data_IF_106084240847
#
_entry.id   IF_106084240847
#
_cell.length_a   1.000
_cell.length_b   1.000
_cell.length_c   1.000
_cell.angle_alpha   90.00
_cell.angle_beta   90.00
_cell.angle_gamma   90.00
#
_symmetry.space_group_name_H-M   'P 1'
#
loop_
_entity.id
_entity.type
_entity.pdbx_description
1 polymer ?
#
# COMPACT_ATOMS: atom_id res chain seq x y z
N UNK A 1 8.67 -34.30 10.45
CA UNK A 1 9.58 -33.63 9.20
C UNK A 1 8.68 -33.86 7.81
N UNK A 2 9.25 -35.03 7.11
CA UNK A 2 7.91 -34.78 5.70
C UNK A 2 6.44 -34.14 5.93
N UNK A 3 5.83 -34.11 6.85
CA UNK A 3 4.24 -33.51 6.82
C UNK A 3 4.62 -31.54 7.41
N UNK A 4 5.51 -31.34 8.01
CA UNK A 4 6.06 -30.19 7.84
C UNK A 4 6.37 -28.93 7.13
N UNK A 5 7.88 -30.23 6.11
CA UNK A 5 8.05 -29.55 4.70
C UNK A 5 6.95 -29.66 3.68
N UNK A 6 6.13 -30.28 3.76
CA UNK A 6 4.66 -30.21 2.67
C UNK A 6 4.04 -29.11 3.08
N UNK A 7 3.97 -28.60 4.42
CA UNK A 7 3.39 -27.73 5.20
C UNK A 7 3.79 -26.20 4.87
N UNK A 8 5.50 -26.24 4.75
CA UNK A 8 6.12 -25.29 4.55
C UNK A 8 6.21 -24.96 3.29
N UNK A 9 6.59 -25.79 1.83
CA UNK A 9 6.33 -25.88 0.84
C UNK A 9 5.08 -25.47 -0.10
N UNK A 10 4.08 -25.49 0.43
CA UNK A 10 2.59 -25.00 0.48
C UNK A 10 2.50 -23.53 0.54
N UNK A 11 2.73 -23.02 1.96
CA UNK A 11 3.26 -21.80 2.36
C UNK A 11 3.97 -20.54 1.17
N UNK A 12 5.13 -21.41 0.92
CA UNK A 12 5.72 -20.42 -0.05
C UNK A 12 5.16 -20.54 -1.21
N UNK A 13 4.35 -21.32 -1.49
CA UNK A 13 3.68 -20.93 -3.26
C UNK A 13 2.90 -20.13 -2.81
N UNK A 14 1.67 -20.11 -1.89
CA UNK A 14 0.66 -19.06 -1.46
C UNK A 14 1.17 -17.67 -1.42
N UNK A 15 2.45 -17.57 -0.54
CA UNK A 15 3.27 -16.48 -0.81
C UNK A 15 3.52 -15.39 -1.90
N UNK A 16 4.30 -16.70 -2.69
CA UNK A 16 4.92 -16.11 -4.07
C UNK A 16 3.82 -16.13 -5.12
N UNK A 17 2.63 -16.71 -5.31
CA UNK A 17 1.43 -16.64 -6.00
C UNK A 17 0.70 -15.07 -5.26
N UNK A 18 0.64 -14.97 -3.58
CA UNK A 18 0.29 -13.69 -2.94
C UNK A 18 0.89 -12.58 -3.79
N UNK A 19 2.04 -12.49 -3.41
CA UNK A 19 3.23 -11.10 -3.86
C UNK A 19 3.33 -11.32 -5.83
N UNK A 20 3.64 -12.23 -6.19
CA UNK A 20 3.22 -12.12 -7.67
C UNK A 20 1.96 -11.38 -8.56
N UNK A 21 0.62 -11.80 -7.51
CA UNK A 21 -0.95 -10.86 -7.22
C UNK A 21 -0.48 -9.52 -6.98
N UNK A 22 -0.21 -9.07 -6.06
CA UNK A 22 0.30 -7.74 -5.93
C UNK A 22 0.87 -6.62 -6.60
N UNK A 23 2.36 -7.19 -6.73
CA UNK A 23 3.24 -6.37 -7.86
C UNK A 23 3.16 -6.98 -8.70
N UNK A 24 2.76 -7.31 -9.76
CA UNK A 24 2.41 -7.40 -10.87
C UNK A 24 3.97 -7.61 -12.03
N UNK A 25 3.84 -6.74 -12.45
CA UNK A 25 5.59 -6.50 -13.42
C UNK A 25 6.59 -6.30 -12.57
N UNK A 26 6.54 -5.61 -11.33
CA UNK A 26 7.77 -5.63 -10.23
C UNK A 26 8.38 -6.67 -9.56
N UNK A 27 7.53 -7.76 -9.63
CA UNK A 27 8.00 -9.09 -9.34
C UNK A 27 8.19 -10.24 -10.28
N UNK A 28 9.54 -10.82 -10.64
CA UNK A 28 10.36 -11.49 -11.30
C UNK A 28 10.90 -12.86 -10.80
N UNK A 29 10.17 -13.86 -11.61
CA UNK A 29 10.85 -15.27 -11.43
C UNK A 29 12.45 -15.47 -12.04
N UNK A 30 13.26 -15.72 -11.14
CA UNK A 30 14.25 -15.28 -12.05
C UNK A 30 14.69 -17.00 -12.21
N UNK A 31 14.40 -17.39 -11.02
CA UNK A 31 14.50 -20.00 -11.77
C UNK A 31 13.54 -19.66 -10.54
N UNK A 32 12.88 -20.80 -11.01
CA UNK A 32 11.59 -21.68 -10.60
C UNK A 32 11.92 -22.65 -9.98
N UNK A 33 12.84 -23.64 -10.38
CA UNK A 33 13.48 -25.18 -9.98
C UNK A 33 14.35 -24.66 -8.62
N UNK A 34 15.50 -23.00 -8.41
CA UNK A 34 15.96 -23.14 -7.52
C UNK A 34 15.70 -21.86 -6.24
N UNK A 35 14.54 -21.51 -6.70
CA UNK A 35 13.33 -20.76 -5.92
C UNK A 35 13.87 -19.05 -5.41
N UNK A 36 14.22 -18.58 -6.73
CA UNK A 36 15.25 -17.78 -7.03
C UNK A 36 13.84 -16.58 -7.04
N UNK A 37 13.74 -15.73 -6.65
CA UNK A 37 12.65 -14.08 -7.16
C UNK A 37 13.16 -12.98 -6.97
N UNK A 38 13.21 -11.91 -7.45
CA UNK A 38 13.85 -10.87 -7.49
C UNK A 38 12.50 -9.47 -7.71
N UNK A 39 12.07 -8.67 -6.66
CA UNK A 39 11.23 -7.58 -6.03
C UNK A 39 11.47 -6.28 -6.74
N UNK A 40 11.66 -5.61 -7.43
CA UNK A 40 11.90 -4.10 -7.64
C UNK A 40 11.19 -3.33 -7.18
N UNK A 41 11.98 -2.57 -6.40
CA UNK A 41 10.97 -2.08 -4.84
C UNK A 41 11.18 -0.02 -4.72
N UNK A 42 10.20 0.60 -5.01
CA UNK A 42 10.63 2.31 -5.19
C UNK A 42 10.19 3.18 -4.28
N UNK A 43 10.19 4.68 -3.93
CA UNK A 43 9.73 4.87 -3.16
C UNK A 43 8.70 5.85 -3.49
N UNK A 44 7.76 5.85 -4.68
CA UNK A 44 6.99 6.29 -5.41
C UNK A 44 6.32 5.10 -6.53
N UNK A 45 5.13 5.47 -6.69
CA UNK A 45 5.12 4.65 -8.06
C UNK A 45 5.02 6.01 -9.41
N UNK A 46 4.76 7.13 -9.09
CA UNK A 46 4.90 8.05 -9.79
C UNK A 46 6.30 8.87 -10.11
N UNK A 47 7.17 8.82 -10.99
CA UNK A 47 8.75 9.22 -10.86
C UNK A 47 9.32 8.73 -10.01
N UNK A 48 9.44 7.53 -9.64
CA UNK A 48 10.67 6.62 -8.86
C UNK A 48 11.82 7.63 -8.79
N UNK A 49 12.44 7.99 -7.29
CA UNK A 49 13.32 8.70 -7.41
C UNK A 49 14.80 7.81 -6.88
N UNK A 50 14.31 6.81 -5.73
CA UNK A 50 14.90 6.03 -4.84
C UNK A 50 14.31 4.81 -5.52
N UNK A 51 14.98 3.76 -5.71
CA UNK A 51 15.05 2.00 -6.67
C UNK A 51 16.10 1.22 -5.43
N UNK A 52 15.40 -0.04 -5.39
CA UNK A 52 15.96 -1.41 -4.95
C UNK A 52 15.30 -2.51 -5.50
N UNK A 53 16.22 -3.64 -5.75
CA UNK A 53 15.96 -4.47 -6.14
C UNK A 53 16.38 -5.80 -4.75
N UNK A 54 15.08 -6.13 -4.96
CA UNK A 54 15.54 -7.63 -3.17
C UNK A 54 15.43 -8.76 -4.25
N UNK A 55 16.59 -9.69 -4.25
CA UNK A 55 16.42 -10.47 -4.78
C UNK A 55 16.46 -11.42 -3.64
N UNK A 56 15.74 -12.68 -3.37
CA UNK A 56 15.38 -13.44 -2.49
C UNK A 56 15.63 -15.59 -3.35
N UNK A 57 15.90 -15.83 -2.14
CA UNK A 57 16.13 -17.66 -2.86
C UNK A 57 15.21 -17.77 -1.18
N UNK A 58 14.44 -19.01 -1.77
CA UNK A 58 13.60 -19.37 -0.77
C UNK A 58 14.66 -20.85 -0.33
N UNK A 59 14.86 -21.44 0.71
CA UNK A 59 15.07 -22.30 1.03
C UNK A 59 14.28 -23.15 1.71
N UNK A 60 14.21 -24.86 1.82
CA UNK A 60 13.29 -25.77 1.09
C UNK A 60 12.50 -25.87 3.20
N UNK A 61 13.14 -25.07 4.18
CA UNK A 61 12.31 -25.04 5.59
C UNK A 61 11.78 -23.78 5.67
N UNK A 62 11.65 -22.62 4.94
CA UNK A 62 11.41 -21.35 5.23
C UNK A 62 9.57 -21.75 4.47
N UNK A 63 8.81 -20.47 5.17
CA UNK A 63 9.02 -19.98 6.29
C UNK A 63 9.82 -20.48 8.10
N UNK A 64 9.38 -21.79 8.07
CA UNK A 64 8.29 -22.37 9.38
C UNK A 64 10.19 -22.35 9.91
N UNK A 65 11.11 -22.93 9.47
CA UNK A 65 12.46 -23.54 9.95
C UNK A 65 13.71 -22.30 9.60
N UNK A 66 14.11 -21.49 8.92
CA UNK A 66 14.79 -20.97 7.97
C UNK A 66 14.44 -20.33 7.89
N UNK A 67 15.34 -18.91 7.83
CA UNK A 67 14.69 -17.16 6.51
C UNK A 67 15.25 -17.36 5.32
N UNK A 68 14.43 -16.74 4.29
CA UNK A 68 14.84 -16.35 2.98
C UNK A 68 16.41 -15.93 3.20
N UNK A 69 17.34 -16.49 2.00
CA UNK A 69 18.54 -15.59 1.82
C UNK A 69 18.34 -14.64 0.54
N UNK A 70 18.42 -13.91 1.24
CA UNK A 70 18.46 -12.39 0.42
C UNK A 70 19.89 -11.58 0.04
N UNK A 71 19.75 -10.92 -1.58
CA UNK A 71 20.79 -10.10 -1.61
C UNK A 71 19.96 -8.49 -1.93
N UNK A 72 20.55 -7.39 -1.31
CA UNK A 72 20.06 -5.92 -1.85
C UNK A 72 20.75 -5.13 -2.98
N UNK A 73 20.77 -5.02 -4.22
CA UNK A 73 20.78 -4.52 -5.28
C UNK A 73 20.44 -2.99 -5.20
N UNK A 74 20.94 -1.78 -5.36
CA UNK A 74 20.83 -0.45 -4.94
C UNK A 74 22.40 0.20 -5.49
N UNK A 75 22.50 1.05 -6.23
CA UNK A 75 24.11 1.59 -6.29
C UNK A 75 24.31 2.47 -5.13
N UNK A 76 23.16 3.16 -4.55
CA UNK A 76 23.28 3.94 -3.42
C UNK A 76 23.57 3.14 -1.59
N UNK A 77 23.19 2.05 -1.63
CA UNK A 77 23.09 1.38 -0.48
C UNK A 77 24.37 0.78 -0.61
N UNK A 78 25.25 1.68 0.41
CA UNK A 78 26.42 1.17 1.55
C UNK A 78 26.87 1.18 2.29
N UNK A 79 27.69 0.75 2.94
CA UNK A 79 28.32 0.59 4.70
C UNK A 79 27.25 0.97 5.63
N UNK A 80 26.72 1.73 6.20
CA UNK A 80 25.61 2.06 7.22
C UNK A 80 24.50 1.88 6.99
N UNK A 81 24.00 2.58 5.44
CA UNK A 81 22.46 2.15 5.06
C UNK A 81 22.37 0.94 5.05
N UNK A 82 23.52 -0.11 4.12
CA UNK A 82 23.41 -1.50 3.83
C UNK A 82 23.12 -2.01 5.37
N UNK A 83 24.02 -1.64 6.81
CA UNK A 83 23.54 -2.47 8.02
C UNK A 83 22.03 -2.28 8.36
N UNK A 84 22.44 -0.84 8.29
CA UNK A 84 20.55 -0.52 9.34
C UNK A 84 19.22 -1.08 8.57
N UNK A 85 19.23 -1.64 7.04
CA UNK A 85 18.49 -1.94 6.30
C UNK A 85 18.16 -3.57 6.62
N UNK A 86 19.59 -4.23 6.47
CA UNK A 86 19.92 -5.64 6.83
C UNK A 86 19.05 -5.84 8.24
N UNK A 87 19.61 -5.37 9.57
CA UNK A 87 19.53 -5.35 10.70
C UNK A 87 17.78 -5.72 10.80
N UNK A 88 17.12 -4.71 10.22
CA UNK A 88 15.45 -4.23 10.09
C UNK A 88 14.75 -5.77 9.29
N UNK A 89 15.64 -6.12 8.52
CA UNK A 89 14.95 -7.47 7.76
C UNK A 89 15.16 -8.46 8.62
N UNK A 90 16.29 -8.73 9.27
CA UNK A 90 16.60 -9.65 10.35
C UNK A 90 15.51 -9.55 11.78
N UNK A 91 15.11 -8.54 12.41
CA UNK A 91 14.25 -8.31 13.35
C UNK A 91 12.87 -8.64 12.61
N UNK A 92 12.22 -8.08 11.36
CA UNK A 92 11.17 -8.80 10.97
C UNK A 92 11.36 -10.23 10.93
N UNK A 93 11.97 -11.02 10.64
CA UNK A 93 12.28 -12.35 10.68
C UNK A 93 12.15 -13.14 11.90
N UNK A 94 13.01 -12.08 12.88
CA UNK A 94 12.91 -12.85 14.08
C UNK A 94 11.65 -12.81 15.42
N UNK A 95 10.93 -11.55 14.38
CA UNK A 95 9.41 -11.27 15.03
C UNK A 95 8.43 -11.97 14.63
N UNK A 96 8.27 -12.78 13.30
CA UNK A 96 7.56 -13.31 12.77
C UNK A 96 8.12 -14.55 12.19
N UNK A 97 8.54 -15.78 13.27
CA UNK A 97 9.14 -16.93 13.28
C UNK A 97 7.89 -17.60 13.07
N UNK A 98 8.10 -18.54 11.49
CA UNK A 98 7.41 -19.38 11.41
C UNK A 98 6.08 -19.01 10.23
N UNK A 99 5.95 -17.60 9.90
CA UNK A 99 5.02 -17.06 8.93
C UNK A 99 5.80 -16.22 7.77
N UNK A 100 4.90 -16.11 7.00
CA UNK A 100 5.45 -15.70 5.65
C UNK A 100 5.61 -14.05 5.18
N UNK A 101 6.87 -13.16 5.67
CA UNK A 101 7.54 -11.90 6.18
C UNK A 101 7.91 -11.87 4.87
N UNK A 102 7.92 -11.63 3.22
CA UNK A 102 8.71 -10.89 2.25
C UNK A 102 7.78 -9.89 2.01
N UNK A 103 6.51 -10.05 2.20
CA UNK A 103 5.36 -8.47 1.66
C UNK A 103 6.18 -7.47 2.95
N UNK A 104 6.14 -7.97 4.57
CA UNK A 104 7.09 -6.68 5.75
C UNK A 104 8.58 -6.76 4.76
N UNK A 105 9.01 -7.71 4.77
CA UNK A 105 10.59 -6.95 3.77
C UNK A 105 10.17 -5.77 2.82
N UNK A 106 9.75 -6.06 1.69
CA UNK A 106 9.59 -5.13 0.64
C UNK A 106 8.50 -3.62 1.37
N UNK A 107 7.92 -3.80 2.39
CA UNK A 107 7.32 -2.48 2.63
C UNK A 107 7.98 -1.74 3.49
N UNK A 108 9.09 -2.66 4.52
CA UNK A 108 10.23 -1.82 5.61
C UNK A 108 10.92 -1.30 4.19
N UNK A 109 11.52 -2.35 3.56
CA UNK A 109 12.24 -1.20 2.69
C UNK A 109 11.48 -0.44 1.71
N UNK A 110 10.49 -0.01 1.36
CA UNK A 110 9.78 1.08 0.88
C UNK A 110 9.40 2.30 1.96
N UNK A 111 9.40 1.47 2.99
CA UNK A 111 9.48 2.71 4.34
C UNK A 111 10.70 3.71 3.99
N UNK A 112 11.85 2.80 4.27
CA UNK A 112 13.10 3.40 4.05
C UNK A 112 13.25 3.97 2.65
N UNK A 113 12.88 3.72 1.66
CA UNK A 113 12.82 4.71 0.46
C UNK A 113 12.24 5.75 0.18
N UNK A 114 11.12 5.88 1.34
CA UNK A 114 10.01 7.26 1.43
C UNK A 114 10.39 7.96 2.35
N UNK A 115 11.59 7.54 3.61
CA UNK A 115 12.40 8.56 4.52
C UNK A 115 13.65 9.15 3.31
N UNK A 116 14.23 8.42 2.96
CA UNK A 116 15.77 8.75 1.97
C UNK A 116 14.98 9.81 0.88
N UNK A 117 13.74 9.55 0.60
CA UNK A 117 13.09 10.82 -0.33
C UNK A 117 12.26 11.65 0.09
N UNK A 118 12.08 11.70 1.31
CA UNK A 118 11.92 13.25 1.90
C UNK A 118 13.32 13.73 2.71
N UNK A 119 14.50 13.00 2.74
CA UNK A 119 15.20 13.52 3.81
C UNK A 119 16.29 14.32 2.19
N UNK A 120 16.18 14.02 1.35
CA UNK A 120 16.91 14.43 0.12
C UNK A 120 16.01 15.83 -1.01
N UNK A 121 16.21 17.08 0.07
CA UNK A 121 15.40 17.93 -0.68
C UNK A 121 16.54 18.38 -1.89
N UNK A 122 15.92 19.56 -2.82
CA UNK A 122 17.21 20.07 -4.00
C UNK A 122 18.06 20.92 -3.27
N UNK A 123 19.21 20.78 -3.93
CA UNK A 123 20.21 21.67 -3.65
C UNK A 123 20.45 23.18 -3.55
N UNK A 124 20.00 24.03 -2.71
CA UNK A 124 20.03 25.42 -3.34
C UNK A 124 22.30 25.56 -3.15
N UNK A 125 22.11 26.16 -5.01
CA UNK A 125 23.12 26.57 -5.37
C UNK A 125 23.94 28.00 -4.66
N UNK A 126 24.04 27.94 -3.73
CA UNK A 126 24.87 29.45 -3.03
C UNK A 126 26.32 28.69 -2.24
N UNK A 127 27.47 29.37 -2.77
CA UNK A 127 28.95 29.11 -2.75
C UNK A 127 28.80 29.53 -1.54
N UNK A 128 30.02 28.56 -0.89
CA UNK A 128 30.93 28.95 0.46
C UNK A 128 31.42 30.30 0.20
N UNK A 129 30.99 31.48 1.68
CA UNK A 129 32.36 31.64 2.24
C UNK A 129 32.01 31.50 3.86
N UNK A 130 33.26 30.95 4.63
CA UNK A 130 33.80 31.34 5.60
C UNK A 130 33.52 32.02 6.31
N UNK A 131 32.57 31.75 7.20
CA UNK A 131 33.41 32.04 9.26
C UNK A 131 32.78 31.56 10.06
N UNK A 132 33.40 31.04 11.36
CA UNK A 132 33.09 30.94 12.73
C UNK A 132 33.51 32.09 14.03
N UNK A 133 32.18 32.25 14.39
CA UNK A 133 32.14 32.56 15.77
C UNK A 133 31.34 32.20 16.40
N UNK A 134 31.56 31.74 17.56
CA UNK A 134 30.51 31.07 18.80
C UNK A 134 29.90 32.49 19.79
N UNK A 135 29.61 32.22 21.14
CA UNK A 135 29.17 32.41 22.19
C UNK A 135 27.51 33.25 22.27
N UNK A 136 26.52 32.66 22.71
CA UNK A 136 26.31 32.39 24.06
C UNK A 136 25.24 33.86 24.11
N UNK A 137 23.80 33.77 24.51
CA UNK A 137 23.31 34.29 24.98
C UNK A 137 21.64 33.85 24.95
N UNK A 138 20.53 33.29 25.81
CA UNK A 138 20.61 33.09 27.36
C UNK A 138 19.12 33.33 27.65
N UNK A 139 18.36 32.42 28.38
CA UNK A 139 18.05 32.80 29.67
C UNK A 139 17.54 31.20 30.60
N UNK A 140 17.07 31.68 31.69
CA UNK A 140 17.00 30.24 32.84
C UNK A 140 15.02 30.63 32.87
N UNK A 141 14.74 29.71 33.85
CA UNK A 141 13.02 29.89 34.54
C UNK A 141 11.97 29.32 34.14
N UNK A 142 12.34 27.95 34.92
CA UNK A 142 11.95 27.41 35.65
C UNK A 142 10.06 27.89 36.23
N UNK A 143 8.70 26.95 35.83
CA UNK A 143 7.75 26.79 36.30
C UNK A 143 7.55 26.63 37.51
N UNK A 144 6.74 26.67 38.52
CA UNK A 144 6.22 26.61 40.04
C UNK A 144 4.83 26.91 39.78
N UNK A 145 4.39 26.11 41.44
CA UNK A 145 2.88 25.68 41.68
C UNK A 145 2.06 27.16 42.07
N UNK A 146 0.50 26.69 42.51
CA UNK A 146 -0.09 26.15 42.11
C UNK A 146 -1.50 27.21 41.38
N UNK A 147 -3.44 27.98 42.03
CA UNK A 147 -4.09 27.31 41.70
C UNK A 147 -5.54 28.81 41.54
N UNK A 148 -6.18 28.90 40.79
CA UNK A 148 -7.70 29.11 41.17
C UNK A 148 -8.74 27.83 40.59
N UNK A 149 -9.53 27.85 41.46
CA UNK A 149 -10.66 27.09 41.39
C UNK A 149 -11.77 27.88 41.19
N UNK A 150 -12.84 27.57 40.41
CA UNK A 150 -14.41 27.24 40.63
C UNK A 150 -15.16 26.71 38.90
N UNK A 151 -14.96 25.25 39.37
CA UNK A 151 -16.38 24.84 38.82
C UNK A 151 -16.99 24.58 37.01
N UNK A 152 -17.62 23.78 36.92
CA UNK A 152 -17.76 23.10 35.31
C UNK A 152 -18.89 23.37 34.67
N UNK A 153 -19.18 22.73 33.47
CA UNK A 153 -20.16 22.16 32.57
C UNK A 153 -20.39 24.02 31.44
N UNK A 154 -20.03 23.79 30.35
CA UNK A 154 -20.93 23.89 29.06
C UNK A 154 -19.39 24.22 27.71
N UNK A 155 -18.87 23.55 27.81
CA UNK A 155 -18.00 22.91 26.77
C UNK A 155 -17.92 21.90 25.71
N UNK A 156 -18.98 21.30 25.49
CA UNK A 156 -19.35 19.83 24.83
C UNK A 156 -19.94 19.88 23.88
N UNK A 157 -20.86 20.74 23.61
CA UNK A 157 -22.18 21.31 22.99
C UNK A 157 -21.96 22.44 21.68
N UNK A 158 -20.84 22.71 21.14
CA UNK A 158 -20.56 23.94 20.56
C UNK A 158 -19.95 23.39 19.35
N UNK A 159 -19.06 22.16 18.88
CA UNK A 159 -18.90 21.78 17.51
C UNK A 159 -19.92 20.45 16.65
N UNK A 160 -21.26 20.95 16.72
CA UNK A 160 -22.02 20.38 16.24
C UNK A 160 -23.29 21.14 16.02
N UNK A 161 -22.82 21.95 15.25
CA UNK A 161 -23.48 23.04 14.26
C UNK A 161 -22.71 22.80 12.64
N UNK A 162 -22.31 22.19 11.98
CA UNK A 162 -21.91 22.26 10.63
C UNK A 162 -23.34 20.95 10.09
N UNK A 163 -23.41 21.93 9.15
CA UNK A 163 -24.64 21.49 8.77
C UNK A 163 -24.84 20.44 8.16
N UNK A 164 -25.82 19.60 8.54
CA UNK A 164 -26.36 18.13 7.67
C UNK A 164 -26.61 18.61 6.33
N UNK A 165 -25.21 18.65 5.80
CA UNK A 165 -25.89 18.38 4.02
C UNK A 165 -26.08 16.92 3.92
N UNK A 166 -26.85 16.16 2.98
CA UNK A 166 -27.39 15.09 2.88
C UNK A 166 -26.84 14.54 1.64
N UNK A 167 -25.06 14.60 1.76
CA UNK A 167 -23.76 13.75 1.09
C UNK A 167 -24.39 12.63 0.58
N UNK A 168 -24.71 12.22 -0.51
CA UNK A 168 -25.83 11.01 -1.18
C UNK A 168 -24.64 9.81 -0.94
N UNK A 169 -25.35 9.18 -0.20
CA UNK A 169 -24.89 7.72 -0.16
C UNK A 169 -23.98 6.81 -1.66
N UNK A 170 -22.85 6.74 -1.76
CA UNK A 170 -22.16 6.68 -2.87
C UNK A 170 -23.05 4.70 -3.49
N UNK A 171 -23.18 4.28 -4.77
CA UNK A 171 -23.38 3.28 -5.27
C UNK A 171 -22.22 2.46 -4.56
N UNK A 172 -22.89 1.03 -3.52
CA UNK A 172 -22.06 0.13 -3.40
C UNK A 172 -22.09 -1.55 -4.61
N UNK A 173 -21.31 -1.36 -5.14
CA UNK A 173 -21.03 -2.65 -5.68
C UNK A 173 -20.28 -3.73 -5.21
N UNK A 174 -20.78 -5.35 -5.46
CA UNK A 174 -20.57 -6.14 -4.70
C UNK A 174 -19.78 -7.05 -5.98
N UNK A 175 -18.63 -7.87 -5.59
CA UNK A 175 -17.93 -8.70 -6.58
C UNK A 175 -18.36 -10.41 -6.31
N UNK A 176 -18.19 -11.41 -6.71
CA UNK A 176 -18.29 -12.07 -7.16
C UNK A 176 -17.67 -12.87 -5.87
N UNK A 177 -17.89 -13.85 -5.17
CA UNK A 177 -17.02 -14.39 -4.26
C UNK A 177 -16.29 -15.42 -4.31
N UNK A 178 -15.29 -15.54 -3.90
CA UNK A 178 -14.35 -16.48 -3.85
C UNK A 178 -14.25 -17.51 -2.95
N UNK A 179 -14.42 -18.95 -3.09
CA UNK A 179 -14.18 -20.05 -1.75
C UNK A 179 -13.26 -20.70 -1.88
N UNK A 180 -12.29 -21.19 -0.72
CA UNK A 180 -11.50 -22.30 -0.68
C UNK A 180 -11.37 -22.71 0.53
N UNK A 181 -11.35 -24.18 1.22
CA UNK A 181 -10.97 -24.55 2.19
C UNK A 181 -12.07 -23.90 2.93
N UNK A 182 -13.46 -24.05 2.56
CA UNK A 182 -14.62 -23.56 3.46
C UNK A 182 -14.66 -21.97 3.72
N UNK A 183 -13.43 -21.23 3.72
CA UNK A 183 -13.41 -19.78 3.63
C UNK A 183 -14.12 -19.23 2.44
N UNK A 184 -14.85 -17.85 2.62
CA UNK A 184 -15.60 -17.53 1.28
C UNK A 184 -14.93 -15.91 1.68
N UNK A 185 -14.65 -15.59 0.62
CA UNK A 185 -14.24 -13.98 0.39
C UNK A 185 -15.03 -13.28 -0.47
N UNK A 186 -15.67 -12.31 -0.05
CA UNK A 186 -16.29 -11.22 -0.75
C UNK A 186 -16.10 -9.62 -0.98
N UNK A 187 -15.35 -9.25 -2.60
CA UNK A 187 -14.71 -7.42 -2.38
C UNK A 187 -16.10 -6.87 -2.10
N UNK A 188 -16.63 -5.73 -2.08
CA UNK A 188 -17.19 -4.53 -2.13
C UNK A 188 -16.47 -3.31 -2.55
N UNK A 189 -16.54 -2.63 -3.00
CA UNK A 189 -16.42 -1.28 -3.62
C UNK A 189 -17.36 -0.16 -3.80
N UNK A 190 -16.75 0.81 -3.39
CA UNK A 190 -18.22 1.84 -3.56
C UNK A 190 -16.82 3.30 -3.97
N UNK A 191 -17.33 4.36 -5.01
CA UNK A 191 -16.23 5.21 -5.28
C UNK A 191 -16.51 6.86 -3.90
N UNK A 192 -15.53 6.65 -3.30
CA UNK A 192 -15.76 7.78 -2.89
C UNK A 192 -15.07 9.23 -3.05
N UNK A 193 -15.22 10.38 -2.55
CA UNK A 193 -14.48 11.39 -3.03
C UNK A 193 -14.21 12.46 -1.41
N UNK A 194 -14.91 11.60 -0.21
CA UNK A 194 -14.48 11.97 1.46
C UNK A 194 -14.64 10.89 2.31
N UNK A 195 -13.73 11.30 3.41
CA UNK A 195 -13.97 10.70 4.36
C UNK A 195 -15.30 9.99 4.84
N UNK A 196 -15.72 11.12 5.22
CA UNK A 196 -17.58 11.13 5.63
C UNK A 196 -18.35 9.85 4.71
N UNK A 197 -17.73 9.99 3.66
CA UNK A 197 -18.94 9.26 2.45
C UNK A 197 -17.65 7.41 2.95
N UNK A 198 -16.74 7.14 3.15
CA UNK A 198 -16.50 6.11 3.59
C UNK A 198 -16.81 5.23 4.73
N UNK A 199 -17.20 6.51 6.00
CA UNK A 199 -17.76 5.95 7.08
C UNK A 199 -19.45 5.69 6.56
N UNK A 200 -19.86 6.53 6.03
CA UNK A 200 -21.24 6.18 5.16
C UNK A 200 -21.59 4.90 4.38
N UNK A 201 -20.56 4.45 3.50
CA UNK A 201 -20.42 3.10 2.84
C UNK A 201 -20.22 2.22 4.17
N UNK A 202 -19.35 2.23 4.70
CA UNK A 202 -19.27 1.16 6.25
C UNK A 202 -20.33 0.65 7.43
N UNK A 203 -20.95 2.19 7.28
CA UNK A 203 -22.19 1.88 8.11
C UNK A 203 -23.41 0.95 7.26
N UNK A 204 -23.41 1.14 6.00
CA UNK A 204 -24.23 0.89 5.26
C UNK A 204 -24.37 -0.32 4.90
N UNK A 205 -22.69 -0.81 5.21
CA UNK A 205 -22.12 -2.19 4.78
C UNK A 205 -22.52 -3.63 5.97
N UNK A 206 -22.78 -2.74 7.32
CA UNK A 206 -22.83 -3.22 8.11
C UNK A 206 -24.23 -3.26 8.40
N UNK A 207 -25.32 -2.90 7.88
CA UNK A 207 -26.96 -2.93 7.75
C UNK A 207 -27.11 -4.75 7.21
N UNK A 208 -26.39 -5.29 6.09
CA UNK A 208 -26.20 -6.30 6.11
C UNK A 208 -25.61 -7.47 7.03
N UNK A 209 -26.74 -7.70 8.01
CA UNK A 209 -26.46 -8.83 8.53
C UNK A 209 -25.02 -9.92 8.34
N UNK A 210 -25.25 -10.24 7.35
CA UNK A 210 -24.09 -11.24 6.30
C UNK A 210 -22.77 -10.73 6.72
N UNK A 211 -22.70 -9.76 6.28
CA UNK A 211 -21.12 -8.79 5.84
C UNK A 211 -21.27 -8.25 7.65
N UNK A 212 -21.51 -7.60 8.73
CA UNK A 212 -21.35 -8.03 10.01
C UNK A 212 -21.74 -8.49 10.61
N UNK A 213 -21.64 -9.70 10.42
CA UNK A 213 -21.38 -11.70 10.70
C UNK A 213 -20.13 -12.14 9.99
N UNK A 214 -19.81 -11.56 8.92
CA UNK A 214 -18.02 -11.40 8.78
C UNK A 214 -17.31 -11.68 9.87
N UNK A 215 -16.15 -12.95 9.40
CA UNK A 215 -15.46 -13.40 10.59
C UNK A 215 -14.16 -11.64 10.90
N UNK A 216 -14.10 -11.21 9.47
CA UNK A 216 -12.98 -9.79 9.10
C UNK A 216 -14.27 -9.22 7.81
N UNK A 217 -14.26 -7.95 7.78
CA UNK A 217 -14.22 -7.00 7.08
C UNK A 217 -12.74 -5.85 6.80
N UNK A 218 -12.04 -6.46 6.06
CA UNK A 218 -10.46 -5.67 6.12
C UNK A 218 -10.97 -4.91 4.81
N UNK A 219 -10.29 -3.50 4.99
CA UNK A 219 -10.69 -2.03 4.22
C UNK A 219 -9.55 -1.35 3.93
N UNK A 220 -9.78 -0.94 2.86
CA UNK A 220 -8.65 0.18 2.60
C UNK A 220 -9.29 1.10 1.72
N UNK A 221 -9.14 2.19 1.54
CA UNK A 221 -9.56 3.77 1.04
C UNK A 221 -8.04 4.98 0.28
N UNK A 222 -8.79 4.85 -0.68
CA UNK A 222 -7.58 6.33 -1.45
C UNK A 222 -8.35 7.17 -1.96
N UNK A 223 -8.63 8.25 -1.73
CA UNK A 223 -9.20 9.99 -2.59
C UNK A 223 -7.76 10.53 -2.67
N UNK A 224 -8.23 10.99 -3.66
CA UNK A 224 -7.05 11.80 -4.11
C UNK A 224 -7.42 13.38 -3.58
N UNK A 225 -6.89 14.24 -2.98
CA UNK A 225 -6.93 15.49 -3.00
C UNK A 225 -6.03 16.44 -3.99
N UNK A 226 -7.21 17.19 -4.74
CA UNK A 226 -6.73 18.00 -5.75
C UNK A 226 -5.70 19.08 -4.96
N UNK A 227 -6.45 19.65 -4.34
CA UNK A 227 -5.71 20.71 -3.72
C UNK A 227 -4.19 20.93 -2.98
N UNK A 228 -4.15 19.36 -2.77
CA UNK A 228 -2.72 19.06 -2.10
C UNK A 228 -1.58 18.15 -3.12
N UNK A 229 -2.46 17.04 -4.33
CA UNK A 229 -1.88 16.70 -4.88
C UNK A 229 -1.20 15.80 -4.87
N UNK A 230 -2.20 15.01 -3.38
CA UNK A 230 -1.20 14.06 -2.40
C UNK A 230 -2.78 12.93 -2.29
N UNK A 231 -2.83 11.86 -1.39
CA UNK A 231 -3.53 10.98 -1.77
C UNK A 231 -4.06 10.87 -0.13
N UNK A 232 -5.66 11.01 0.49
CA UNK A 232 -5.83 10.95 1.56
C UNK A 232 -6.07 8.76 1.87
N UNK A 233 -5.53 8.52 2.37
CA UNK A 233 -5.40 7.09 2.35
C UNK A 233 -5.53 6.21 3.62
N UNK A 234 -6.26 5.13 3.59
CA UNK A 234 -5.61 4.67 5.12
C UNK A 234 -6.29 3.35 4.88
N UNK A 235 -6.48 2.24 5.64
CA UNK A 235 -6.77 1.05 5.81
C UNK A 235 -6.85 -0.22 7.72
N UNK A 236 -7.92 -0.82 7.34
CA UNK A 236 -7.80 -1.58 8.15
C UNK A 236 -8.26 -2.92 8.39
N UNK A 237 -7.63 -3.78 9.11
CA UNK A 237 -7.55 -5.14 9.06
C UNK A 237 -8.48 -6.24 9.88
N UNK A 238 -9.28 -5.53 10.68
CA UNK A 238 -10.28 -6.21 11.44
C UNK A 238 -10.45 -7.66 11.86
N UNK A 239 -8.68 -7.39 12.35
CA UNK A 239 -8.08 -8.43 13.22
C UNK A 239 -7.79 -9.77 12.18
N UNK A 240 -7.20 -9.04 10.75
CA UNK A 240 -7.22 -10.45 10.07
C UNK A 240 -5.39 -9.77 9.61
N UNK A 241 -4.57 -10.00 10.47
CA UNK A 241 -3.09 -9.13 10.65
C UNK A 241 -2.46 -9.05 8.97
N UNK A 242 -2.07 -7.59 8.78
CA UNK A 242 -1.48 -7.50 7.73
C UNK A 242 -1.96 -7.35 6.14
N UNK A 243 -3.52 -7.58 6.04
CA UNK A 243 -4.77 -7.75 5.38
C UNK A 243 -4.73 -6.54 4.56
N UNK A 244 -5.09 -5.45 5.58
CA UNK A 244 -5.21 -3.79 5.12
C UNK A 244 -4.78 -3.21 4.77
N UNK A 245 -3.16 -3.26 4.85
CA UNK A 245 -2.36 -2.59 4.66
C UNK A 245 -1.78 -3.19 3.35
N UNK A 246 -1.69 -4.55 2.99
CA UNK A 246 -1.50 -5.16 1.44
C UNK A 246 -2.82 -4.69 0.40
N UNK A 247 -4.13 -4.77 0.97
CA UNK A 247 -5.07 -4.70 0.29
C UNK A 247 -4.63 -2.92 -0.22
N UNK A 248 -4.44 -2.16 0.72
CA UNK A 248 -3.94 -0.57 0.05
C UNK A 248 -3.10 -0.74 -0.86
N UNK A 249 -2.04 -1.38 -0.53
CA UNK A 249 -0.77 -1.20 -0.89
C UNK A 249 -1.25 -1.98 -2.59
N UNK A 250 -1.99 -3.21 -2.71
CA UNK A 250 -2.26 -3.52 -4.15
C UNK A 250 -3.34 -2.17 -4.88
N UNK A 251 -4.28 -1.74 -3.80
CA UNK A 251 -5.09 -0.48 -4.42
C UNK A 251 -3.77 0.60 -4.82
N UNK A 252 -2.48 0.92 -4.36
CA UNK A 252 -1.51 1.88 -4.43
C UNK A 252 -0.87 1.31 -6.25
N UNK A 253 -0.22 0.06 -6.12
CA UNK A 253 0.28 -0.38 -6.99
C UNK A 253 -0.51 -0.10 -8.46
N UNK A 254 -2.09 -0.72 -8.27
CA UNK A 254 -3.02 -0.27 -9.10
C UNK A 254 -3.71 1.35 -9.91
N UNK A 255 -2.97 2.17 -8.96
CA UNK A 255 -3.12 3.24 -9.06
C UNK A 255 -4.65 3.73 -9.31
N UNK A 256 -5.32 3.16 -8.02
CA UNK A 256 -7.06 3.52 -8.41
C UNK A 256 -7.24 4.38 -7.31
N UNK A 257 -7.83 5.17 -7.95
CA UNK A 257 -8.48 6.61 -7.31
C UNK A 257 -9.78 6.82 -6.66
N UNK A 258 -10.03 7.65 -5.79
CA UNK A 258 -11.58 7.63 -5.65
C UNK A 258 -12.14 6.98 -5.25
N UNK A 259 -12.04 5.56 -4.80
CA UNK A 259 -12.38 4.32 -3.93
C UNK A 259 -11.87 3.93 -2.91
N UNK A 260 -12.81 3.23 -2.01
CA UNK A 260 -13.07 2.58 -1.15
C UNK A 260 -13.42 0.59 -1.36
N UNK A 261 -12.43 0.10 -0.84
CA UNK A 261 -12.76 -0.86 -0.98
C UNK A 261 -12.90 -2.16 0.29
N UNK A 262 -13.52 -2.84 0.34
CA UNK A 262 -13.81 -3.86 1.64
C UNK A 262 -13.52 -5.33 1.44
N UNK A 263 -13.26 -6.28 2.18
CA UNK A 263 -13.02 -7.21 1.45
C UNK A 263 -13.80 -8.35 2.69
N UNK A 264 -15.30 -8.95 2.75
CA UNK A 264 -15.63 -9.14 3.68
C UNK A 264 -14.48 -11.02 3.86
N UNK A 265 -14.13 -11.48 4.91
CA UNK A 265 -14.37 -12.73 4.86
C UNK A 265 -15.07 -13.67 6.09
N UNK A 266 -15.71 -15.07 5.65
CA UNK A 266 -16.22 -15.72 6.21
C UNK A 266 -14.90 -16.87 6.20
N UNK A 267 -15.12 -17.32 7.79
CA UNK A 267 -13.88 -18.44 8.18
C UNK A 267 -14.57 -19.96 8.24
N UNK A 268 -13.90 -20.65 7.40
CA UNK A 268 -14.34 -21.95 6.90
C UNK A 268 -14.05 -23.19 8.18
N UNK A 269 -13.47 -22.81 9.45
CA UNK A 269 -13.02 -23.62 10.16
C UNK A 269 -11.48 -24.40 9.79
N UNK A 270 -10.67 -23.95 8.59
CA UNK A 270 -9.58 -24.58 8.49
C UNK A 270 -8.86 -22.89 8.05
N UNK A 271 -7.65 -23.00 8.85
CA UNK A 271 -6.25 -21.81 8.56
C UNK A 271 -5.96 -22.11 7.07
N UNK A 272 -6.16 -20.78 6.37
CA UNK A 272 -5.55 -21.18 5.01
C UNK A 272 -3.91 -20.90 5.16
N UNK A 273 -3.10 -20.07 6.13
CA UNK A 273 -2.11 -19.01 6.64
C UNK A 273 -2.14 -18.33 5.01
N UNK A 274 -0.55 -18.22 4.28
CA UNK A 274 -0.67 -16.78 3.71
C UNK A 274 -1.64 -16.78 2.22
N UNK A 275 -2.68 -18.25 1.91
CA UNK A 275 -3.49 -18.01 0.89
C UNK A 275 -4.20 -16.93 0.99
N UNK A 276 -4.97 -16.90 2.22
CA UNK A 276 -5.77 -16.06 2.51
C UNK A 276 -5.60 -14.73 1.66
N UNK A 277 -3.90 -14.15 1.58
CA UNK A 277 -4.23 -13.01 1.51
C UNK A 277 -4.06 -13.06 -0.06
N UNK A 278 -3.66 -14.08 -0.92
CA UNK A 278 -4.32 -14.21 -2.52
C UNK A 278 -5.64 -14.14 -2.62
N UNK A 279 -6.61 -15.11 -1.93
CA UNK A 279 -7.89 -14.62 -2.47
C UNK A 279 -8.77 -13.09 -1.68
N UNK A 280 -8.12 -12.49 -1.36
CA UNK A 280 -8.00 -10.66 -0.42
C UNK A 280 -7.72 -10.11 -1.82
N UNK A 281 -6.72 -10.56 -2.48
CA UNK A 281 -5.76 -9.44 -3.52
C UNK A 281 -6.64 -10.05 -4.90
N UNK A 282 -7.31 -11.03 -4.94
CA UNK A 282 -7.87 -11.29 -6.12
C UNK A 282 -9.22 -10.95 -6.15
N UNK A 283 -10.07 -11.19 -4.95
CA UNK A 283 -11.63 -10.62 -4.99
C UNK A 283 -11.40 -9.30 -5.08
N UNK A 284 -10.43 -7.78 -4.28
CA UNK A 284 -10.26 -6.71 -4.72
C UNK A 284 -10.08 -6.38 -6.21
N UNK A 285 -8.92 -7.39 -6.91
CA UNK A 285 -8.58 -6.71 -7.97
C UNK A 285 -9.60 -6.82 -9.28
N UNK A 286 -10.56 -8.24 -8.54
CA UNK A 286 -11.82 -8.66 -10.15
C UNK A 286 -12.65 -7.54 -9.91
N UNK A 287 -12.92 -7.35 -8.34
CA UNK A 287 -14.05 -6.16 -8.92
C UNK A 287 -13.41 -4.83 -9.17
N UNK A 288 -12.02 -4.31 -8.94
CA UNK A 288 -11.49 -2.88 -9.66
C UNK A 288 -11.37 -3.16 -11.10
N UNK A 289 -11.20 -4.04 -11.50
CA UNK A 289 -11.02 -4.25 -12.93
C UNK A 289 -12.39 -4.31 -13.55
N UNK A 290 -13.60 -4.70 -12.76
CA UNK A 290 -14.90 -5.06 -13.06
C UNK A 290 -15.44 -3.37 -13.48
N UNK A 291 -14.96 -2.77 -12.39
CA UNK A 291 -15.69 -1.34 -12.63
C UNK A 291 -14.75 -0.07 -13.08
N UNK A 292 -14.09 -0.72 -13.97
CA UNK A 292 -12.73 0.22 -14.59
C UNK A 292 -12.29 0.96 -14.19
N UNK A 293 -11.76 0.75 -12.74
CA UNK A 293 -10.94 1.52 -11.94
C UNK A 293 -9.35 1.10 -12.26
N UNK A 294 -8.76 -0.02 -13.00
CA UNK A 294 -7.72 -0.11 -13.25
C UNK A 294 -7.78 -0.27 -14.92
N UNK A 295 -6.60 0.89 -15.72
CA UNK A 295 -6.94 1.14 -16.63
C UNK A 295 -5.73 0.04 -17.53
N UNK A 296 -6.44 -0.46 -18.04
CA UNK A 296 -5.06 -1.59 -19.06
C UNK A 296 -4.49 -0.91 -20.30
N UNK A 297 -2.70 -1.40 -20.00
CA UNK A 297 -1.78 -0.14 -20.46
C UNK A 297 -1.93 0.02 -22.07
N UNK A 298 -2.90 -1.12 -22.98
CA UNK A 298 -3.49 -0.55 -24.03
C UNK A 298 -4.15 0.64 -24.73
N UNK A 299 -4.66 1.66 -23.81
CA UNK A 299 -5.85 2.42 -24.00
C UNK A 299 -4.72 3.42 -24.45
N UNK A 300 -3.46 4.11 -23.80
CA UNK A 300 -1.98 5.07 -23.60
C UNK A 300 -2.00 4.84 -24.98
N UNK A 301 -1.27 4.14 -26.17
CA UNK A 301 -1.35 4.00 -26.92
C UNK A 301 -2.25 4.41 -28.15
N UNK A 302 -3.65 4.66 -28.27
CA UNK A 302 -4.39 4.80 -28.94
C UNK A 302 -4.96 6.02 -29.08
N UNK A 303 -4.48 7.09 -28.29
CA UNK A 303 -4.60 8.36 -28.20
C UNK A 303 -3.66 9.24 -29.11
N UNK A 304 -2.15 9.18 -28.58
CA UNK A 304 -1.22 9.59 -29.19
C UNK A 304 -1.37 9.56 -30.83
N UNK A 305 -2.30 8.52 -31.51
CA UNK A 305 -1.90 8.17 -32.37
C UNK A 305 -2.78 9.21 -33.82
N UNK A 306 -3.87 10.23 -33.39
CA UNK A 306 -4.75 10.91 -33.77
C UNK A 306 -4.66 12.11 -34.37
N UNK A 307 -3.55 12.95 -33.37
CA UNK A 307 -3.55 14.28 -33.73
C UNK A 307 -2.54 14.82 -35.01
N UNK A 308 -2.44 13.79 -35.89
CA UNK A 308 -1.17 14.81 -36.86
C UNK A 308 -1.22 14.35 -38.22
N UNK A 309 -2.29 14.32 -38.79
CA UNK A 309 -2.42 14.66 -40.19
C UNK A 309 -3.44 15.60 -41.17
N UNK A 310 -2.89 16.62 -40.82
CA UNK A 310 -3.83 17.72 -41.59
C UNK A 310 -3.09 19.26 -41.54
N UNK A 311 -2.56 19.46 -42.19
CA UNK A 311 -1.91 20.43 -42.65
C UNK A 311 -0.90 21.00 -43.59
N UNK A 312 -0.27 20.36 -44.77
CA UNK A 312 0.74 21.07 -46.08
C UNK A 312 0.05 20.92 -47.69
N UNK A 313 -0.66 21.51 -48.00
CA UNK A 313 -0.64 22.44 -48.96
C UNK A 313 -1.22 23.57 -49.69
N UNK A 314 -0.82 24.98 -49.42
CA UNK A 314 -1.20 25.89 -50.38
C UNK A 314 -0.02 27.02 -50.15
N UNK A 315 0.77 27.11 -51.16
CA UNK A 315 1.16 28.46 -51.41
C UNK A 315 2.21 28.68 -52.82
N UNK A 316 1.51 29.18 -53.64
CA UNK A 316 2.59 29.77 -54.62
C UNK A 316 3.68 29.02 -55.79
N UNK A 317 3.02 29.47 -57.27
CA UNK A 317 4.07 29.29 -58.62
C UNK A 317 3.14 30.19 -59.25
N UNK A 318 3.51 31.70 -59.20
CA UNK A 318 3.11 32.67 -60.52
C UNK A 318 4.54 33.63 -60.71
N UNK A 319 4.59 33.66 -61.92
CA UNK A 319 6.14 34.77 -62.73
C UNK A 319 7.25 34.30 -62.12
N UNK A 320 8.18 34.29 -62.95
CA UNK A 320 8.46 35.03 -64.33
C UNK A 320 8.87 33.64 -65.68
#
# INVERSE_FOLDING_TARGET
MAAGEAEAAQQQVDEIEALSSIYGEDWCVVDEDEKIYCIKISDCLDQPKWTLCLQVILPPGYPAAEPPIYQLNAPWLRGQDYTELANSLEEIYVQNLGESILYLWVEKIREVLIEKAQSSDPEPDIKKTSEEVDENDGDDFLIDYQPVQEDPIKIVDYITSESQEDEELPSIHHGNPITDRRSTFQAHLAPVVTPRQVKRVLEKLYENKKIASATHNIYAYRIYCEDKQTFLQDCEDDGETAAGGRLLHLMQILNVHNVLVVVSRWYGGILLGPDRFKHINNCARNILVEYNYVHSVEESSKQAGKSKKTRKDNKKRTEH
#
